data_IF_520798589102
#
_entry.id   IF_520798589102
#
_cell.length_a   1.000
_cell.length_b   1.000
_cell.length_c   1.000
_cell.angle_alpha   90.00
_cell.angle_beta   90.00
_cell.angle_gamma   90.00
#
_symmetry.space_group_name_H-M   'P 1'
#
loop_
_entity.id
_entity.type
_entity.pdbx_description
1 polymer ?
#
# COMPACT_ATOMS: atom_id res chain seq x y z
N UNK A 1 14.47 -11.00 42.90
CA UNK A 1 14.69 -9.24 42.51
C UNK A 1 13.76 -9.62 41.22
N UNK A 2 12.60 -8.91 41.59
CA UNK A 2 11.74 -8.55 40.14
C UNK A 2 12.49 -7.47 39.05
N UNK A 3 13.21 -7.82 38.16
CA UNK A 3 13.02 -7.58 36.62
C UNK A 3 12.36 -5.94 36.58
N UNK A 4 12.65 -4.77 36.45
CA UNK A 4 11.96 -3.77 36.09
C UNK A 4 11.38 -4.09 34.79
N UNK A 5 10.55 -3.48 34.36
CA UNK A 5 10.11 -3.85 33.13
C UNK A 5 10.65 -3.09 32.14
N UNK A 6 10.82 -3.39 31.22
CA UNK A 6 11.78 -2.54 29.84
C UNK A 6 11.20 -1.46 29.71
N UNK A 7 11.18 0.15 29.21
CA UNK A 7 10.87 1.31 29.20
C UNK A 7 9.34 1.33 28.28
N UNK A 8 10.09 0.39 27.19
CA UNK A 8 9.05 0.29 25.99
C UNK A 8 7.67 -0.73 26.66
N UNK A 9 7.53 -1.78 27.07
CA UNK A 9 6.51 -2.33 27.88
C UNK A 9 5.69 -1.20 28.45
N UNK A 10 6.65 -0.25 29.36
CA UNK A 10 5.89 0.25 30.40
C UNK A 10 5.01 1.94 30.06
N UNK A 11 5.11 2.05 28.46
CA UNK A 11 5.08 3.27 27.72
C UNK A 11 3.88 3.00 27.02
N UNK A 12 3.90 1.63 26.53
CA UNK A 12 2.61 0.63 25.77
C UNK A 12 1.43 -0.15 26.83
N UNK A 13 1.74 0.13 27.87
CA UNK A 13 0.50 0.06 29.16
C UNK A 13 0.17 1.06 29.33
N UNK A 14 0.33 2.31 29.38
CA UNK A 14 -0.19 3.44 29.55
C UNK A 14 -0.21 4.18 28.74
N UNK A 15 -0.49 3.88 27.50
CA UNK A 15 -1.20 4.25 26.16
C UNK A 15 -2.44 3.50 26.08
N UNK A 16 -2.37 2.62 26.51
CA UNK A 16 -4.09 1.44 26.71
C UNK A 16 -4.74 2.27 27.52
N UNK A 17 -4.42 2.98 28.37
CA UNK A 17 -5.32 3.23 29.66
C UNK A 17 -5.61 4.69 29.63
N UNK A 18 -4.86 5.07 28.31
CA UNK A 18 -5.43 7.07 28.07
C UNK A 18 -6.57 7.04 27.23
N UNK A 19 -7.56 7.81 27.67
CA UNK A 19 -8.44 8.59 26.82
C UNK A 19 -7.66 9.68 25.84
N UNK A 20 -8.01 8.56 24.56
CA UNK A 20 -7.27 9.31 23.58
C UNK A 20 -8.57 10.74 22.72
N UNK A 21 -10.06 10.14 23.12
CA UNK A 21 -10.81 11.29 22.38
C UNK A 21 -10.17 12.33 22.34
N UNK A 22 -10.89 13.13 20.91
CA UNK A 22 -10.30 14.09 20.08
C UNK A 22 -8.91 14.15 19.62
N UNK A 23 -7.98 13.05 19.84
CA UNK A 23 -6.48 13.09 19.13
C UNK A 23 -6.64 12.83 17.76
N UNK A 24 -6.36 13.54 16.83
CA UNK A 24 -6.02 13.37 15.43
C UNK A 24 -4.79 12.49 14.72
N UNK A 25 -5.00 12.45 13.83
CA UNK A 25 -3.31 11.85 12.92
C UNK A 25 -3.75 11.72 11.50
N UNK A 26 -3.12 11.10 10.64
CA UNK A 26 -3.05 10.96 9.60
C UNK A 26 -2.31 9.18 9.51
N UNK A 27 -3.00 8.94 8.39
CA UNK A 27 -2.14 7.23 7.88
C UNK A 27 -2.22 7.03 6.74
N UNK A 28 -1.53 7.07 5.96
CA UNK A 28 -1.18 6.21 4.53
C UNK A 28 -2.96 5.36 4.31
N UNK A 29 -3.03 6.02 2.82
CA UNK A 29 -4.50 5.23 2.69
C UNK A 29 -5.16 6.43 1.62
N UNK A 30 -5.93 5.59 0.68
CA UNK A 30 -7.01 6.02 -0.18
C UNK A 30 -8.16 5.87 -0.01
N UNK A 31 -9.45 6.40 -0.72
CA UNK A 31 -11.01 6.49 -0.99
C UNK A 31 -10.84 6.07 -2.61
N UNK A 32 -9.42 5.55 -3.47
CA UNK A 32 -10.10 5.47 -4.91
C UNK A 32 -10.46 4.02 -5.37
N UNK A 33 -10.92 3.77 -6.40
CA UNK A 33 -11.26 2.42 -7.01
C UNK A 33 -10.48 1.06 -6.66
N UNK A 34 -9.37 1.70 -7.11
CA UNK A 34 -8.46 0.16 -6.49
C UNK A 34 -8.35 0.09 -5.64
N UNK A 35 -8.36 1.30 -4.07
CA UNK A 35 -8.48 0.87 -2.72
C UNK A 35 -9.61 -0.41 -2.09
N UNK A 36 -10.82 0.30 -2.60
CA UNK A 36 -12.16 -0.44 -2.68
C UNK A 36 -12.20 -1.76 -3.42
N UNK A 37 -11.38 -2.11 -4.69
CA UNK A 37 -11.31 -3.29 -5.59
C UNK A 37 -10.15 -4.59 -4.93
N UNK A 38 -9.38 -3.71 -3.65
CA UNK A 38 -8.46 -4.59 -3.48
C UNK A 38 -9.19 -4.80 -2.05
N UNK A 39 -10.03 -4.13 -1.60
CA UNK A 39 -10.72 -4.43 -0.01
C UNK A 39 -11.44 -5.47 -0.16
N UNK A 40 -12.22 -5.54 -1.20
CA UNK A 40 -13.16 -6.74 -2.08
C UNK A 40 -12.47 -8.03 -1.83
N UNK A 41 -11.20 -7.92 -2.71
CA UNK A 41 -10.51 -8.98 -3.10
C UNK A 41 -10.22 -10.15 -1.89
N UNK A 42 -9.15 -9.10 -0.88
CA UNK A 42 -8.72 -9.36 0.27
C UNK A 42 -9.58 -9.72 1.69
N UNK A 43 -10.90 -9.34 1.38
CA UNK A 43 -11.91 -9.90 2.41
C UNK A 43 -12.78 -11.41 1.56
N UNK A 44 -13.07 -11.15 0.42
CA UNK A 44 -13.27 -12.87 -0.59
C UNK A 44 -12.04 -14.06 0.26
N UNK A 45 -10.69 -13.64 0.10
CA UNK A 45 -9.83 -14.30 0.42
C UNK A 45 -9.77 -14.77 1.53
N UNK A 46 -9.94 -13.81 2.46
CA UNK A 46 -10.47 -14.73 4.11
C UNK A 46 -8.94 -13.22 5.06
N UNK A 47 -9.05 -12.53 4.47
CA UNK A 47 -7.83 -11.61 4.46
C UNK A 47 -8.53 -9.91 4.94
N UNK A 48 -7.62 -9.33 5.42
CA UNK A 48 -8.30 -8.09 6.44
C UNK A 48 -8.07 -6.85 5.54
N UNK A 49 -8.69 -6.24 4.34
CA UNK A 49 -8.69 -5.79 3.25
C UNK A 49 -8.76 -4.24 3.81
N UNK A 50 -8.64 -3.71 4.91
CA UNK A 50 -8.58 -2.40 5.66
C UNK A 50 -7.84 -2.51 6.31
N UNK A 51 -6.82 -3.28 6.58
CA UNK A 51 -5.52 -2.56 7.93
C UNK A 51 -4.53 -1.68 6.97
N UNK A 52 -3.83 -0.81 7.95
CA UNK A 52 -2.92 -0.11 7.59
C UNK A 52 -1.76 -0.87 6.71
N UNK A 53 -1.10 -0.22 5.21
CA UNK A 53 -0.27 -0.69 4.98
C UNK A 53 -0.36 -2.19 4.13
N UNK A 54 -2.04 -2.48 4.12
CA UNK A 54 -2.05 -3.73 3.21
C UNK A 54 -2.16 -3.37 1.78
N UNK A 55 -2.84 -2.52 1.16
CA UNK A 55 -2.62 -2.34 0.12
C UNK A 55 -1.45 -1.98 -0.70
N UNK A 56 -0.39 -0.90 -0.16
CA UNK A 56 1.22 -0.42 -0.01
C UNK A 56 1.42 -2.19 -0.16
N UNK A 57 1.55 -3.27 0.79
CA UNK A 57 2.00 -4.40 0.78
C UNK A 57 1.92 -5.06 -0.58
N UNK A 58 0.80 -5.18 -1.30
CA UNK A 58 0.05 -5.62 -2.22
C UNK A 58 0.58 -5.32 -3.66
N UNK A 59 0.59 -3.75 -3.69
CA UNK A 59 1.32 -3.07 -4.69
C UNK A 59 2.79 -3.32 -4.74
N UNK A 60 3.31 -3.27 -3.48
CA UNK A 60 4.73 -3.55 -3.34
C UNK A 60 5.26 -4.75 -4.80
N UNK A 61 4.70 -5.93 -3.61
CA UNK A 61 4.39 -7.16 -4.66
C UNK A 61 4.16 -7.21 -5.95
N UNK A 62 3.17 -6.14 -6.79
CA UNK A 62 2.47 -6.54 -7.80
C UNK A 62 3.62 -5.71 -9.14
N UNK A 63 3.87 -4.39 -7.95
CA UNK A 63 5.04 -4.07 -8.99
C UNK A 63 6.72 -4.78 -9.55
N UNK A 64 6.78 -5.58 -8.20
CA UNK A 64 8.28 -6.49 -8.28
C UNK A 64 8.01 -7.02 -9.39
N UNK A 65 7.12 -8.17 -9.44
CA UNK A 65 6.26 -9.56 -10.32
C UNK A 65 6.16 -8.58 -11.93
N UNK A 66 5.87 -7.44 -11.80
CA UNK A 66 5.79 -6.28 -13.38
C UNK A 66 7.03 -6.49 -13.38
N UNK A 67 7.83 -5.90 -12.42
CA UNK A 67 9.40 -5.26 -13.20
C UNK A 67 10.14 -6.58 -13.11
N UNK A 68 9.55 -7.57 -12.82
CA UNK A 68 10.51 -8.79 -13.01
C UNK A 68 10.19 -9.42 -14.61
N UNK A 69 9.16 -9.36 -15.14
CA UNK A 69 8.87 -9.47 -16.33
C UNK A 69 9.17 -8.26 -17.39
N UNK A 70 8.81 -7.49 -16.92
CA UNK A 70 9.78 -6.34 -17.74
C UNK A 70 11.07 -6.26 -18.15
N UNK A 71 11.36 -6.59 -17.07
CA UNK A 71 13.32 -7.03 -17.46
C UNK A 71 13.82 -8.37 -17.77
N UNK A 72 12.80 -9.52 -17.67
CA UNK A 72 12.86 -11.16 -18.28
C UNK A 72 13.62 -11.19 -17.07
N UNK A 73 14.55 -11.23 -16.06
CA UNK A 73 14.97 -11.19 -15.19
C UNK A 73 14.87 -11.27 -13.41
N UNK A 74 15.51 -12.19 -12.94
CA UNK A 74 15.08 -12.04 -11.19
C UNK A 74 15.91 -11.62 -10.86
N UNK A 75 17.26 -10.85 -11.65
CA UNK A 75 18.22 -9.88 -10.78
C UNK A 75 18.12 -8.38 -10.66
N UNK A 76 18.47 -8.49 -9.01
CA UNK A 76 18.01 -7.37 -8.61
C UNK A 76 17.76 -6.01 -9.16
N UNK A 77 19.66 -5.85 -9.93
CA UNK A 77 19.33 -4.44 -10.37
C UNK A 77 18.69 -4.29 -11.37
N UNK A 78 18.32 -5.38 -12.42
CA UNK A 78 17.50 -5.57 -13.64
C UNK A 78 16.22 -4.77 -13.15
N UNK A 79 15.43 -5.62 -11.69
CA UNK A 79 14.19 -5.24 -11.51
C UNK A 79 14.06 -3.58 -11.56
N UNK A 80 15.44 -3.63 -10.24
CA UNK A 80 15.31 -2.00 -10.18
C UNK A 80 15.45 -0.82 -11.27
N UNK A 81 15.78 -1.26 -12.41
CA UNK A 81 15.34 -0.34 -13.49
C UNK A 81 14.36 -0.17 -14.54
N UNK A 82 13.44 -1.32 -14.07
CA UNK A 82 12.06 -1.45 -14.52
C UNK A 82 11.10 -0.96 -13.49
N UNK A 83 11.35 -0.67 -12.38
CA UNK A 83 10.02 -0.43 -11.73
C UNK A 83 9.20 0.87 -12.03
N UNK A 84 10.37 1.74 -12.45
CA UNK A 84 9.56 3.16 -12.85
C UNK A 84 9.25 3.29 -13.87
N UNK A 85 9.21 2.08 -14.58
CA UNK A 85 8.61 1.80 -16.30
C UNK A 85 7.20 1.54 -16.08
N UNK A 86 6.87 0.78 -15.00
CA UNK A 86 6.06 -0.33 -14.60
C UNK A 86 4.55 0.42 -13.94
N UNK A 87 5.68 1.10 -13.09
CA UNK A 87 4.76 1.88 -11.82
C UNK A 87 3.77 3.22 -12.40
N UNK A 88 4.32 3.55 -14.04
CA UNK A 88 3.83 5.04 -13.87
C UNK A 88 3.79 5.45 -15.45
N UNK A 89 3.02 6.07 -16.26
CA UNK A 89 2.51 6.12 -18.01
C UNK A 89 3.37 6.37 -18.34
N UNK A 90 3.65 6.00 -19.70
CA UNK A 90 2.83 5.56 -20.62
C UNK A 90 2.25 4.14 -20.70
N UNK A 91 1.51 3.66 -20.59
CA UNK A 91 0.93 2.41 -20.34
C UNK A 91 -0.74 1.92 -20.18
N UNK A 92 -0.83 0.81 -20.60
CA UNK A 92 -2.41 0.33 -20.26
C UNK A 92 -2.35 -0.02 -18.41
N UNK A 93 -3.50 0.71 -17.82
CA UNK A 93 -3.58 0.71 -16.75
C UNK A 93 -3.90 -0.62 -16.00
N UNK A 94 -3.33 -1.10 -14.89
CA UNK A 94 -4.04 -2.11 -14.61
C UNK A 94 -4.04 -2.08 -12.48
N UNK A 95 -5.21 -2.68 -12.40
CA UNK A 95 -5.74 -2.18 -11.38
C UNK A 95 -5.77 -3.53 -10.30
N UNK A 96 -6.29 -3.47 -9.46
CA UNK A 96 -5.93 -5.00 -8.41
C UNK A 96 -6.67 -6.21 -8.64
N UNK A 97 -6.35 -7.15 -8.80
CA UNK A 97 -7.19 -8.36 -9.83
C UNK A 97 -6.35 -8.43 -11.00
N UNK A 98 -5.78 -7.43 -11.61
CA UNK A 98 -5.48 -7.65 -13.30
C UNK A 98 -3.86 -7.97 -13.32
N UNK A 99 -3.13 -8.44 -12.63
CA UNK A 99 -1.84 -8.73 -12.69
C UNK A 99 -1.47 -9.54 -13.79
N UNK A 100 -2.48 -10.54 -13.70
CA UNK A 100 -2.11 -11.26 -15.27
C UNK A 100 -2.52 -11.03 -16.55
N UNK A 101 -3.40 -9.77 -16.63
CA UNK A 101 -3.26 -9.26 -17.41
C UNK A 101 -2.25 -8.34 -17.99
N UNK A 102 -1.48 -7.33 -16.82
CA UNK A 102 -0.55 -6.54 -17.12
C UNK A 102 0.86 -7.52 -17.32
N UNK A 103 1.33 -8.99 -16.90
CA UNK A 103 1.94 -10.24 -16.97
C UNK A 103 1.80 -10.12 -18.59
N UNK A 104 0.87 -10.27 -18.98
CA UNK A 104 0.70 -10.37 -21.01
C UNK A 104 1.58 -9.56 -21.75
N UNK A 105 0.59 -8.15 -21.01
CA UNK A 105 0.88 -7.04 -21.89
C UNK A 105 1.90 -6.88 -22.58
N UNK A 106 3.19 -6.95 -20.88
CA UNK A 106 4.56 -6.96 -20.52
C UNK A 106 5.41 -8.27 -21.89
N UNK A 107 5.22 -9.30 -21.37
CA UNK A 107 5.33 -10.56 -22.57
C UNK A 107 5.22 -10.52 -23.98
N UNK A 108 4.20 -9.87 -24.16
CA UNK A 108 4.26 -9.14 -25.64
C UNK A 108 5.03 -7.79 -25.99
N UNK A 109 5.85 -6.99 -25.32
CA UNK A 109 6.64 -5.74 -25.44
C UNK A 109 5.37 -4.99 -25.32
N UNK A 110 4.56 -4.83 -24.38
CA UNK A 110 3.71 -3.71 -24.40
C UNK A 110 4.24 -3.07 -22.99
N UNK A 111 3.30 -1.91 -22.89
CA UNK A 111 3.70 -0.71 -21.83
C UNK A 111 2.24 -1.07 -20.59
N UNK A 112 3.11 -1.10 -19.06
CA UNK A 112 1.73 -1.00 -18.36
C UNK A 112 1.60 0.13 -17.71
N UNK A 113 1.04 0.68 -16.80
CA UNK A 113 0.64 1.71 -15.85
C UNK A 113 -0.13 1.42 -14.88
N UNK A 114 0.58 0.83 -13.43
CA UNK A 114 0.49 0.13 -12.79
C UNK A 114 -0.17 0.91 -11.60
N UNK A 115 -1.70 1.06 -11.73
CA UNK A 115 -2.53 1.79 -10.64
C UNK A 115 -2.64 1.65 -9.28
N UNK A 116 -3.26 0.16 -9.22
CA UNK A 116 -2.69 -0.92 -7.77
C UNK A 116 -4.10 0.02 -6.94
N UNK A 117 -4.01 -1.07 -5.50
CA UNK A 117 -4.59 -0.05 -4.61
C UNK A 117 -4.67 1.13 -4.17
N UNK A 118 -3.25 1.57 -4.32
CA UNK A 118 -2.83 2.65 -3.37
C UNK A 118 -2.70 4.33 -4.80
N UNK A 119 -3.38 3.82 -6.14
CA UNK A 119 -2.69 4.80 -7.21
C UNK A 119 -1.51 5.14 -7.06
N UNK A 120 -0.86 3.89 -7.50
CA UNK A 120 0.79 4.13 -7.42
C UNK A 120 0.91 5.19 -7.83
N UNK A 121 2.17 6.08 -8.21
CA UNK A 121 2.48 6.89 -8.88
C UNK A 121 4.20 7.00 -7.98
N UNK A 122 5.22 7.12 -9.04
CA UNK A 122 6.28 6.99 -8.06
C UNK A 122 7.01 8.16 -8.62
N UNK A 123 7.76 8.77 -7.87
CA UNK A 123 8.39 9.73 -8.24
C UNK A 123 10.19 9.51 -8.98
N UNK A 124 10.36 10.62 -9.58
CA UNK A 124 12.20 10.26 -10.02
C UNK A 124 12.96 9.73 -9.10
N UNK A 125 13.16 9.47 -7.62
CA UNK A 125 13.56 8.92 -6.61
C UNK A 125 13.09 7.81 -6.22
N UNK A 126 12.53 7.28 -6.69
CA UNK A 126 11.69 5.94 -6.44
C UNK A 126 10.91 6.18 -5.45
N UNK A 127 10.27 6.97 -5.10
CA UNK A 127 9.45 7.69 -3.89
C UNK A 127 8.07 7.44 -4.42
N UNK A 128 7.12 7.10 -3.24
CA UNK A 128 5.40 6.94 -3.68
C UNK A 128 4.72 8.77 -3.75
N UNK A 129 4.43 9.12 -4.48
CA UNK A 129 3.60 10.09 -4.12
C UNK A 129 2.13 9.35 -3.29
N UNK A 130 1.92 10.06 -2.16
CA UNK A 130 1.09 9.45 -1.32
C UNK A 130 0.11 10.29 -0.90
N UNK A 131 -1.32 9.34 -0.73
CA UNK A 131 -2.70 10.26 -0.56
C UNK A 131 -2.95 9.67 0.75
N UNK A 132 -3.13 10.50 1.83
CA UNK A 132 -3.26 10.13 3.61
C UNK A 132 -5.25 10.60 3.94
N UNK A 133 -5.30 9.26 4.86
CA UNK A 133 -6.50 9.53 5.49
C UNK A 133 -6.12 10.08 6.92
N UNK A 134 -7.08 11.36 6.97
CA UNK A 134 -7.00 11.85 8.35
C UNK A 134 -8.05 10.88 8.81
N UNK A 135 -8.10 11.14 10.40
CA UNK A 135 -8.65 10.28 11.44
C UNK A 135 -8.79 11.20 12.73
N UNK A 136 -9.84 11.14 13.08
CA UNK A 136 -9.97 11.76 14.89
C UNK A 136 -10.36 10.61 15.64
N UNK A 137 -9.61 10.21 17.03
CA UNK A 137 -10.65 9.27 18.05
C UNK A 137 -11.67 9.60 18.73
N UNK A 138 -12.88 9.23 18.57
CA UNK A 138 -14.35 9.63 18.87
C UNK A 138 -14.75 7.94 19.82
N UNK A 139 -15.39 8.63 20.89
CA UNK A 139 -15.74 7.25 21.15
C UNK A 139 -14.50 5.47 20.98
N UNK A 140 -13.47 6.15 21.65
CA UNK A 140 -12.38 4.96 21.52
C UNK A 140 -12.52 4.36 20.60
N UNK A 141 -13.00 4.55 18.88
CA UNK A 141 -12.75 4.31 17.53
C UNK A 141 -12.01 5.68 16.66
N UNK A 142 -11.67 5.07 15.06
CA UNK A 142 -11.00 6.12 14.61
C UNK A 142 -12.20 5.99 13.48
N UNK A 143 -12.62 7.41 13.77
CA UNK A 143 -13.29 8.19 12.49
C UNK A 143 -12.69 8.71 10.69
N UNK A 144 -12.62 8.27 10.10
CA UNK A 144 -12.11 8.65 9.11
C UNK A 144 -12.72 10.44 9.05
N UNK A 145 -11.94 11.51 8.84
CA UNK A 145 -12.30 12.72 8.60
C UNK A 145 -12.42 13.02 7.07
N UNK A 146 -11.17 12.70 6.06
CA UNK A 146 -11.01 12.82 4.73
C UNK A 146 -9.84 12.34 4.49
N UNK A 147 -9.88 12.17 3.24
CA UNK A 147 -8.56 11.57 2.73
C UNK A 147 -7.78 13.08 1.59
N UNK A 148 -6.54 13.04 1.53
CA UNK A 148 -5.91 14.05 1.02
C UNK A 148 -4.97 12.88 -0.16
#
# INVERSE_FOLDING_TARGET
PRSTPKPSSAASEVYKRQDLTGTFGTVPGTDSKGAATYADMANAAGLKGSGPFTGESYDAAALLILAMQSAGSTDGAAIASNVMGVANAPGEKIMPGELAKGLRILANGGAVDYVGATNVELTGVGEASGSYREFEIRNKAFQTIRFR
#
